data_IF_930548718967
#
_entry.id   IF_930548718967
#
_cell.length_a   1.000
_cell.length_b   1.000
_cell.length_c   1.000
_cell.angle_alpha   90.00
_cell.angle_beta   90.00
_cell.angle_gamma   90.00
#
_symmetry.space_group_name_H-M   'P 1'
#
loop_
_entity.id
_entity.type
_entity.pdbx_description
1 polymer ?
#
# COMPACT_ATOMS: atom_id res chain seq x y z
N UNK A 1 -5.95 38.37 -5.98
CA UNK A 1 -5.72 37.44 -7.17
C UNK A 1 -7.10 36.38 -7.19
N UNK A 2 -7.84 36.42 -7.98
CA UNK A 2 -9.38 35.60 -7.86
C UNK A 2 -8.98 34.35 -8.36
N UNK A 3 -9.49 33.24 -7.63
CA UNK A 3 -10.04 31.52 -7.41
C UNK A 3 -10.42 32.04 -9.31
N UNK A 4 -10.61 32.19 -10.09
CA UNK A 4 -11.63 32.34 -11.50
C UNK A 4 -10.76 32.23 -12.94
N UNK A 5 -9.36 32.23 -12.50
CA UNK A 5 -8.77 31.83 -14.21
C UNK A 5 -8.22 30.45 -14.41
N UNK A 6 -8.31 29.81 -13.24
CA UNK A 6 -7.86 28.68 -13.81
C UNK A 6 -9.08 27.21 -14.51
N UNK A 7 -10.06 28.04 -15.14
CA UNK A 7 -11.16 26.93 -15.83
C UNK A 7 -10.89 27.45 -17.14
N UNK A 8 -10.09 27.63 -18.11
CA UNK A 8 -9.99 27.95 -19.17
C UNK A 8 -9.55 27.15 -19.88
N UNK A 9 -8.37 25.98 -19.54
CA UNK A 9 -7.85 25.25 -20.33
C UNK A 9 -7.54 23.53 -20.14
N UNK A 10 -9.15 23.12 -19.86
CA UNK A 10 -9.58 22.04 -19.84
C UNK A 10 -10.87 21.67 -20.46
N UNK A 11 -11.25 21.93 -21.32
CA UNK A 11 -12.35 21.45 -22.25
C UNK A 11 -11.53 21.02 -23.63
N UNK A 12 -10.26 20.21 -23.27
CA UNK A 12 -9.82 19.06 -24.34
C UNK A 12 -10.83 18.10 -24.13
N UNK A 13 -11.60 17.53 -25.60
CA UNK A 13 -12.62 16.65 -25.99
C UNK A 13 -11.92 15.28 -25.53
N UNK A 14 -12.44 14.73 -24.87
CA UNK A 14 -11.83 13.39 -23.85
C UNK A 14 -12.49 11.70 -25.18
N UNK A 15 -11.03 11.49 -25.77
CA UNK A 15 -11.12 10.56 -26.54
C UNK A 15 -11.82 9.37 -25.85
N UNK A 16 -12.59 9.09 -26.26
CA UNK A 16 -13.10 7.42 -25.18
C UNK A 16 -12.37 6.32 -25.71
N UNK A 17 -12.03 6.43 -27.01
CA UNK A 17 -11.15 5.10 -27.51
C UNK A 17 -10.17 5.37 -28.58
N UNK A 18 -8.92 4.95 -28.71
CA UNK A 18 -8.47 4.98 -30.32
C UNK A 18 -8.54 3.07 -31.05
N UNK A 19 -8.08 3.43 -32.37
CA UNK A 19 -7.82 1.86 -33.18
C UNK A 19 -6.36 1.85 -33.20
N UNK A 20 -5.60 0.96 -32.68
CA UNK A 20 -4.58 0.70 -33.05
C UNK A 20 -4.53 -0.77 -33.77
N UNK A 21 -4.12 -1.02 -34.79
CA UNK A 21 -4.32 -2.11 -35.91
C UNK A 21 -5.56 -2.57 -36.19
N UNK A 22 -6.04 -3.65 -35.33
CA UNK A 22 -7.54 -4.01 -35.29
C UNK A 22 -8.11 -3.86 -33.97
N UNK A 23 -7.47 -3.49 -32.71
CA UNK A 23 -7.65 -3.31 -31.34
C UNK A 23 -8.07 -1.93 -31.23
N UNK A 24 -9.36 -1.83 -29.95
CA UNK A 24 -9.86 -0.76 -29.46
C UNK A 24 -8.76 -0.64 -28.37
N UNK A 25 -8.45 0.71 -28.09
CA UNK A 25 -7.54 0.53 -26.79
C UNK A 25 -8.34 2.28 -26.16
N UNK A 26 -9.36 1.91 -25.06
CA UNK A 26 -9.36 2.64 -24.03
C UNK A 26 -8.62 2.90 -22.42
N UNK A 27 -9.07 4.33 -21.82
CA UNK A 27 -8.81 4.10 -20.57
C UNK A 27 -8.86 2.33 -19.93
N UNK A 28 -8.29 2.19 -19.17
CA UNK A 28 -7.39 0.52 -18.18
C UNK A 28 -7.27 -0.82 -19.57
N UNK A 29 -6.93 -0.14 -20.65
CA UNK A 29 -6.91 -1.23 -21.51
C UNK A 29 -5.25 -1.70 -21.43
N UNK A 30 -4.57 -2.71 -21.50
CA UNK A 30 -3.03 -2.89 -20.89
C UNK A 30 -2.28 -3.19 -22.74
N UNK A 31 -1.19 -2.69 -22.31
CA UNK A 31 -0.08 -2.33 -23.53
C UNK A 31 0.67 -3.02 -23.44
N UNK A 32 1.50 -3.05 -24.68
CA UNK A 32 2.92 -3.25 -24.68
C UNK A 32 4.22 -1.90 -25.25
N UNK A 33 5.05 -1.79 -24.87
CA UNK A 33 5.60 -0.47 -24.48
C UNK A 33 6.67 -0.45 -25.79
N UNK A 34 6.92 -0.27 -27.16
CA UNK A 34 7.86 -0.73 -28.29
C UNK A 34 8.18 1.42 -28.31
N UNK A 35 8.93 1.92 -27.46
CA UNK A 35 9.89 3.02 -27.96
C UNK A 35 10.32 3.48 -29.33
N UNK A 36 10.04 4.22 -30.03
CA UNK A 36 11.01 4.15 -31.23
C UNK A 36 12.86 4.55 -30.93
N UNK A 37 13.40 4.40 -31.72
CA UNK A 37 15.39 4.35 -32.11
C UNK A 37 15.42 5.60 -31.91
N UNK A 38 15.79 6.38 -30.98
CA UNK A 38 16.34 7.69 -30.86
C UNK A 38 16.39 8.10 -29.86
N UNK A 39 16.10 7.70 -28.73
CA UNK A 39 15.32 8.55 -27.22
C UNK A 39 16.55 7.97 -26.10
N UNK A 40 16.83 8.82 -24.70
CA UNK A 40 17.42 8.50 -23.42
C UNK A 40 17.22 7.32 -23.20
N UNK A 41 18.20 7.11 -22.38
CA UNK A 41 18.73 5.85 -21.26
C UNK A 41 17.23 5.24 -20.88
N UNK A 42 15.90 6.05 -20.59
CA UNK A 42 14.74 5.32 -20.04
C UNK A 42 14.13 4.82 -21.25
N UNK A 43 14.37 5.04 -22.80
CA UNK A 43 13.90 4.34 -23.63
C UNK A 43 14.17 2.76 -23.53
N UNK A 44 15.46 2.32 -23.34
CA UNK A 44 15.69 0.82 -23.31
C UNK A 44 15.17 0.17 -22.22
N UNK A 45 14.83 0.87 -20.77
CA UNK A 45 14.37 0.38 -19.93
C UNK A 45 12.31 0.04 -19.77
N UNK A 46 11.90 0.92 -20.76
CA UNK A 46 10.78 0.89 -21.08
C UNK A 46 10.05 0.41 -22.17
N UNK A 47 10.92 -0.71 -22.54
CA UNK A 47 10.95 -1.25 -23.83
C UNK A 47 10.43 -2.33 -23.48
N UNK A 48 9.32 -3.05 -24.19
CA UNK A 48 8.57 -4.82 -24.11
C UNK A 48 7.77 -4.49 -22.69
N UNK A 49 7.82 -3.07 -21.56
CA UNK A 49 7.33 -3.00 -20.41
C UNK A 49 5.76 -3.32 -20.53
N UNK A 50 4.74 -3.60 -19.81
CA UNK A 50 3.22 -3.29 -19.56
C UNK A 50 3.12 -2.43 -19.35
N UNK A 51 2.18 -1.72 -20.02
CA UNK A 51 1.80 -0.32 -18.50
C UNK A 51 -0.13 -0.30 -19.22
N UNK A 52 -0.78 -0.31 -17.97
CA UNK A 52 -2.12 0.48 -18.52
C UNK A 52 -2.43 1.91 -18.93
N UNK A 53 -3.31 1.80 -19.87
CA UNK A 53 -3.62 3.47 -20.40
C UNK A 53 -4.25 4.24 -19.53
N UNK A 54 -4.05 5.49 -19.23
CA UNK A 54 -4.79 6.41 -18.09
C UNK A 54 -5.25 6.94 -18.83
N UNK A 55 -4.87 7.69 -19.85
CA UNK A 55 -6.22 8.20 -20.99
C UNK A 55 -5.30 8.51 -21.93
N UNK A 56 -6.31 9.11 -22.98
CA UNK A 56 -6.00 9.48 -24.44
C UNK A 56 -6.10 10.73 -24.72
N UNK A 57 -5.17 11.07 -24.83
CA UNK A 57 -4.52 13.24 -24.93
C UNK A 57 -4.55 13.80 -26.93
N UNK A 58 -5.22 14.48 -26.98
CA UNK A 58 -4.84 15.28 -28.40
C UNK A 58 -4.18 15.93 -27.56
N UNK A 59 -3.14 16.25 -28.58
CA UNK A 59 -2.22 17.55 -28.42
C UNK A 59 -2.82 18.72 -29.78
N UNK A 60 -2.52 20.01 -29.86
CA UNK A 60 -3.43 21.05 -30.43
C UNK A 60 -3.29 21.20 -31.95
N UNK A 61 -2.34 20.25 -32.49
CA UNK A 61 -2.11 19.74 -33.89
C UNK A 61 -2.94 18.84 -34.24
N UNK A 62 -3.70 17.93 -32.63
CA UNK A 62 -4.74 16.92 -33.50
C UNK A 62 -3.76 15.38 -33.57
N UNK A 63 -3.09 15.28 -33.20
CA UNK A 63 -2.11 13.94 -32.82
C UNK A 63 -2.70 13.19 -31.38
N UNK A 64 -2.86 12.05 -31.26
CA UNK A 64 -3.02 11.26 -30.45
C UNK A 64 -2.50 10.58 -29.86
N UNK A 65 -1.82 11.10 -28.45
CA UNK A 65 -0.99 10.13 -27.54
C UNK A 65 -1.50 9.07 -26.40
N UNK A 66 -1.05 8.43 -26.06
CA UNK A 66 -1.09 7.63 -24.92
C UNK A 66 -0.47 7.63 -23.85
N UNK A 67 -1.26 7.69 -22.92
CA UNK A 67 -0.59 8.38 -21.38
C UNK A 67 -1.08 7.28 -20.37
N UNK A 68 0.39 6.19 -20.19
CA UNK A 68 0.31 4.82 -19.52
C UNK A 68 0.82 4.84 -17.98
N UNK A 69 0.72 4.07 -17.20
CA UNK A 69 1.30 4.13 -16.21
C UNK A 69 1.74 2.50 -15.90
N UNK A 70 3.29 2.51 -15.98
CA UNK A 70 3.66 1.00 -16.10
C UNK A 70 2.96 0.25 -15.04
N UNK A 71 2.88 -1.32 -15.29
CA UNK A 71 2.57 -2.46 -14.23
C UNK A 71 2.95 -2.38 -13.07
N UNK A 72 4.48 -2.41 -13.19
CA UNK A 72 5.20 -2.88 -12.21
C UNK A 72 5.72 -1.51 -11.64
N UNK A 73 5.24 -0.28 -11.86
CA UNK A 73 5.94 0.88 -11.43
C UNK A 73 5.31 1.13 -9.78
N UNK A 74 5.95 0.98 -8.55
CA UNK A 74 6.38 1.08 -7.31
C UNK A 74 5.37 2.58 -6.93
N UNK A 75 5.17 3.34 -7.42
CA UNK A 75 4.27 4.74 -7.71
C UNK A 75 2.89 4.76 -8.11
N UNK A 76 2.66 3.42 -8.59
CA UNK A 76 1.10 3.13 -9.28
C UNK A 76 0.10 3.31 -8.18
N UNK A 77 0.68 2.76 -6.69
CA UNK A 77 -0.27 2.98 -5.95
C UNK A 77 -0.73 4.18 -4.85
N UNK A 78 -0.08 5.19 -5.46
CA UNK A 78 -0.37 6.09 -4.64
C UNK A 78 -1.62 7.04 -5.17
N UNK A 79 -2.53 6.46 -5.93
CA UNK A 79 -3.63 7.00 -5.88
C UNK A 79 -3.76 8.34 -6.82
N UNK A 80 -5.06 9.28 -6.04
CA UNK A 80 -5.52 10.48 -6.84
C UNK A 80 -3.47 11.50 -6.94
N UNK A 81 -2.79 10.82 -6.07
CA UNK A 81 -1.47 11.55 -5.40
C UNK A 81 -0.22 11.34 -6.17
N UNK A 82 -0.52 10.91 -7.51
CA UNK A 82 0.68 9.80 -8.40
C UNK A 82 1.37 11.08 -8.94
N UNK A 83 2.82 11.04 -8.98
CA UNK A 83 3.83 12.29 -8.99
C UNK A 83 3.49 12.29 -10.70
N UNK A 84 3.74 13.52 -11.44
CA UNK A 84 3.95 13.52 -12.35
C UNK A 84 4.90 12.48 -13.35
N UNK A 85 6.34 11.67 -12.58
CA UNK A 85 7.04 11.11 -13.11
C UNK A 85 6.15 9.63 -13.38
N UNK A 86 5.24 9.68 -13.06
CA UNK A 86 4.70 7.93 -13.43
C UNK A 86 3.83 7.83 -14.75
N UNK A 87 3.77 8.75 -15.36
CA UNK A 87 2.99 8.90 -16.10
C UNK A 87 3.96 9.08 -17.56
N UNK A 88 3.45 8.12 -18.64
CA UNK A 88 4.17 8.09 -19.25
C UNK A 88 3.81 7.72 -21.14
N UNK A 89 4.10 8.89 -21.82
CA UNK A 89 3.25 9.31 -22.93
C UNK A 89 4.14 9.20 -23.90
N UNK A 90 2.93 8.40 -25.08
CA UNK A 90 3.50 7.36 -26.01
C UNK A 90 2.52 7.70 -27.71
N UNK A 91 3.41 7.51 -28.62
CA UNK A 91 2.38 7.94 -29.88
C UNK A 91 1.66 6.11 -30.04
N UNK A 92 0.60 6.34 -30.89
CA UNK A 92 0.03 4.84 -30.91
C UNK A 92 0.56 4.30 -31.37
N UNK A 93 2.02 4.86 -32.59
CA UNK A 93 2.84 3.45 -33.29
C UNK A 93 3.49 3.12 -32.09
N UNK A 94 3.82 3.42 -31.04
CA UNK A 94 5.02 3.22 -29.88
C UNK A 94 4.05 1.91 -29.23
N UNK A 95 2.94 1.85 -29.14
CA UNK A 95 2.07 1.00 -28.05
C UNK A 95 1.27 -0.45 -28.94
N UNK A 96 1.64 -1.56 -28.56
CA UNK A 96 1.03 -2.71 -28.87
C UNK A 96 0.00 -2.91 -27.95
N UNK A 97 -0.94 -3.05 -28.11
CA UNK A 97 -2.30 -3.80 -27.87
C UNK A 97 -2.46 -5.29 -27.55
N UNK A 98 -2.02 -5.22 -26.45
CA UNK A 98 -2.00 -6.96 -25.97
C UNK A 98 -3.47 -7.69 -26.22
N UNK A 99 -3.05 -9.25 -26.47
CA UNK A 99 -4.45 -10.35 -26.93
C UNK A 99 -5.44 -10.30 -26.02
N UNK A 100 -6.83 -10.44 -26.03
CA UNK A 100 -7.73 -10.32 -25.44
C UNK A 100 -7.54 -10.87 -24.15
N UNK A 101 -7.00 -12.11 -24.43
CA UNK A 101 -7.00 -13.13 -23.65
C UNK A 101 -5.47 -12.57 -21.92
N UNK A 102 -4.65 -11.99 -22.51
CA UNK A 102 -3.98 -10.93 -21.91
C UNK A 102 -4.74 -9.92 -21.18
N UNK A 103 -5.18 -9.36 -21.73
CA UNK A 103 -6.11 -7.86 -21.40
C UNK A 103 -6.75 -8.38 -20.12
N UNK A 104 -7.38 -9.70 -20.07
CA UNK A 104 -8.06 -10.23 -18.45
C UNK A 104 -7.31 -10.79 -17.22
N UNK A 105 -6.41 -11.18 -18.04
CA UNK A 105 -4.87 -12.04 -16.95
C UNK A 105 -5.33 -11.29 -15.49
N UNK A 106 -4.78 -10.06 -15.94
CA UNK A 106 -4.69 -8.84 -14.80
C UNK A 106 -6.18 -8.81 -13.97
N UNK A 107 -7.16 -8.85 -15.02
CA UNK A 107 -8.25 -8.39 -14.23
C UNK A 107 -8.65 -10.14 -13.22
N UNK A 108 -8.32 -11.02 -12.99
CA UNK A 108 -8.13 -12.20 -12.70
C UNK A 108 -7.17 -12.21 -11.49
N UNK A 109 -6.28 -11.14 -11.17
CA UNK A 109 -5.19 -10.69 -10.37
C UNK A 109 -5.93 -9.68 -9.15
N UNK A 110 -6.55 -10.08 -8.37
CA UNK A 110 -7.15 -9.03 -7.56
C UNK A 110 -5.98 -8.54 -6.43
N UNK A 111 -6.38 -6.87 -6.33
CA UNK A 111 -5.18 -6.60 -5.81
C UNK A 111 -5.32 -7.06 -4.76
N UNK A 112 -4.26 -6.91 -4.20
CA UNK A 112 -3.76 -7.25 -2.56
C UNK A 112 -4.68 -6.90 -1.61
N UNK A 113 -5.11 -8.24 -1.15
CA UNK A 113 -6.69 -7.75 0.03
C UNK A 113 -6.13 -7.64 1.53
N UNK A 114 -4.64 -7.56 1.09
CA UNK A 114 -4.03 -7.94 2.67
C UNK A 114 -2.91 -6.93 2.66
N UNK A 115 -3.50 -5.46 3.85
CA UNK A 115 -2.05 -4.99 4.32
C UNK A 115 -1.43 -5.83 5.51
N UNK A 116 0.37 -5.94 5.04
CA UNK A 116 0.61 -6.09 6.55
C UNK A 116 1.70 -4.82 6.43
N UNK A 117 1.75 -4.14 7.61
CA UNK A 117 2.69 -2.48 8.62
C UNK A 117 3.23 -3.11 9.30
N UNK A 118 4.66 -2.64 9.19
CA UNK A 118 5.39 -2.90 10.35
C UNK A 118 5.31 -1.30 10.68
N UNK A 119 5.49 -1.10 12.29
CA UNK A 119 5.59 -0.20 12.75
C UNK A 119 6.17 -0.01 13.92
N UNK A 120 7.10 0.76 14.27
CA UNK A 120 8.01 0.76 14.99
C UNK A 120 9.05 1.89 14.70
N UNK A 121 10.14 2.65 16.07
CA UNK A 121 11.15 2.95 16.01
C UNK A 121 12.55 2.36 16.36
N UNK A 122 13.39 1.90 15.19
CA UNK A 122 14.39 1.14 15.52
C UNK A 122 15.71 1.48 16.61
N UNK A 123 15.58 3.00 16.45
CA UNK A 123 16.27 3.87 17.73
C UNK A 123 15.94 3.27 19.00
N UNK A 124 14.60 2.92 19.31
CA UNK A 124 13.75 2.55 20.81
C UNK A 124 13.96 1.17 21.25
N UNK A 125 14.97 0.61 21.31
CA UNK A 125 15.28 -0.54 21.70
C UNK A 125 13.82 -1.66 20.76
N UNK A 126 13.20 -2.22 21.55
CA UNK A 126 12.07 -2.79 21.46
C UNK A 126 10.98 -2.13 20.56
N UNK A 127 10.78 -0.81 20.37
CA UNK A 127 10.11 -0.39 19.77
C UNK A 127 10.12 -0.83 18.30
N UNK A 128 11.50 -1.16 17.64
CA UNK A 128 11.90 -1.62 16.19
C UNK A 128 11.11 -3.05 15.70
N UNK A 129 10.44 -3.63 16.69
CA UNK A 129 10.21 -4.60 16.44
C UNK A 129 9.17 -5.04 15.10
N UNK A 130 8.08 -4.41 15.12
CA UNK A 130 7.37 -4.22 13.71
C UNK A 130 8.04 -4.44 13.00
N UNK A 131 9.24 -3.16 12.61
CA UNK A 131 10.07 -3.37 11.45
C UNK A 131 10.75 -4.70 11.07
N UNK A 132 11.15 -5.01 12.18
CA UNK A 132 12.44 -6.52 12.11
C UNK A 132 11.41 -7.83 11.52
N UNK A 133 9.91 -7.93 12.29
CA UNK A 133 9.35 -8.44 12.13
C UNK A 133 9.16 -8.71 10.40
N UNK A 134 8.58 -7.26 9.49
CA UNK A 134 8.11 -7.02 8.39
C UNK A 134 9.14 -7.80 7.63
N UNK A 135 10.24 -7.22 8.01
CA UNK A 135 12.06 -7.65 7.23
C UNK A 135 12.06 -9.38 6.76
N UNK A 136 11.53 -9.95 8.17
CA UNK A 136 11.68 -11.33 7.94
C UNK A 136 10.55 -11.87 6.81
N UNK A 137 9.44 -11.32 7.14
CA UNK A 137 8.55 -11.66 6.34
C UNK A 137 8.22 -11.83 4.28
N UNK A 138 9.17 -10.50 4.26
CA UNK A 138 9.17 -10.13 3.08
C UNK A 138 9.42 -11.00 2.28
N UNK A 139 10.78 -11.98 2.88
CA UNK A 139 11.28 -13.50 1.98
C UNK A 139 10.34 -14.83 1.93
N UNK A 140 9.31 -14.19 2.35
CA UNK A 140 8.83 -15.75 3.30
C UNK A 140 6.99 -15.82 2.55
N UNK A 141 6.42 -14.72 2.42
CA UNK A 141 4.80 -14.78 1.54
C UNK A 141 4.94 -13.63 0.29
N UNK A 142 4.21 -14.42 -0.64
CA UNK A 142 3.75 -13.79 -1.82
C UNK A 142 3.12 -12.81 -2.20
N UNK A 143 3.87 -11.79 -3.17
CA UNK A 143 2.94 -10.36 -3.36
C UNK A 143 1.56 -10.38 -3.90
N UNK A 144 1.35 -11.69 -4.20
CA UNK A 144 0.33 -11.33 -5.08
C UNK A 144 -0.83 -11.43 -4.63
N UNK A 145 -1.33 -11.50 -3.05
CA UNK A 145 -2.37 -10.94 -2.81
C UNK A 145 -2.21 -10.71 -0.87
N UNK A 146 -1.10 -10.21 -0.77
CA UNK A 146 -0.28 -9.72 0.15
C UNK A 146 0.69 -8.31 -0.12
N UNK A 147 0.41 -7.11 0.48
CA UNK A 147 1.28 -6.28 0.37
C UNK A 147 1.77 -5.95 2.10
N UNK A 148 2.82 -6.21 1.52
CA UNK A 148 4.21 -6.00 3.11
C UNK A 148 5.39 -4.66 3.10
N UNK A 149 4.61 -4.06 4.08
CA UNK A 149 5.39 -2.10 4.46
C UNK A 149 6.00 -2.14 5.51
N UNK A 150 7.53 -1.73 5.10
CA UNK A 150 7.62 -1.09 6.93
C UNK A 150 7.30 0.44 6.46
N UNK A 151 6.85 0.74 7.60
CA UNK A 151 5.98 2.35 7.31
C UNK A 151 6.82 3.11 8.91
N UNK A 152 7.87 2.14 9.68
CA UNK A 152 8.59 2.54 10.77
C UNK A 152 7.95 3.44 11.43
N UNK A 153 7.91 4.90 11.24
CA UNK A 153 7.48 5.81 12.20
C UNK A 153 6.36 6.86 11.55
N UNK A 154 6.30 6.23 10.17
CA UNK A 154 5.79 7.32 8.91
C UNK A 154 4.00 7.02 8.95
N UNK A 155 3.51 7.58 10.13
CA UNK A 155 1.98 7.02 10.95
C UNK A 155 0.89 7.88 9.71
N UNK A 156 1.50 8.92 9.27
CA UNK A 156 0.74 9.97 8.28
C UNK A 156 0.43 8.81 6.63
N UNK A 157 1.20 8.21 6.46
CA UNK A 157 1.73 7.41 5.27
C UNK A 157 1.29 6.21 5.50
N UNK A 158 1.29 5.23 6.68
CA UNK A 158 0.15 4.70 6.93
C UNK A 158 -1.22 4.89 6.90
N UNK A 159 -2.18 5.93 7.11
CA UNK A 159 -2.95 6.19 7.26
C UNK A 159 -3.73 6.69 5.56
N UNK A 160 -2.88 6.79 4.78
CA UNK A 160 -2.71 6.85 3.46
C UNK A 160 -3.01 5.48 2.64
N UNK A 161 -2.21 4.54 3.56
CA UNK A 161 -2.10 2.87 2.87
C UNK A 161 -3.45 2.25 2.88
N UNK A 162 -4.35 2.98 4.29
CA UNK A 162 -5.43 2.35 4.42
C UNK A 162 -6.32 2.55 3.79
N UNK A 163 -6.15 3.30 3.16
CA UNK A 163 -7.39 4.00 2.32
C UNK A 163 -7.46 3.28 1.04
N UNK A 164 -6.15 2.30 0.49
CA UNK A 164 -6.26 2.34 -0.92
C UNK A 164 -7.58 0.46 -1.12
N UNK A 165 -8.07 0.55 -0.49
CA UNK A 165 -8.81 -0.72 -0.45
C UNK A 165 -8.84 -1.74 -0.26
N UNK A 166 -7.74 -2.16 0.99
CA UNK A 166 -7.78 -3.40 1.45
C UNK A 166 -8.84 -4.06 2.35
N UNK A 167 -8.85 -5.08 2.31
CA UNK A 167 -9.99 -5.82 3.11
C UNK A 167 -9.60 -6.06 4.45
N UNK A 168 -8.62 -6.47 5.12
CA UNK A 168 -7.83 -6.33 5.73
C UNK A 168 -5.90 -5.52 6.10
N UNK A 169 -5.89 -5.05 7.08
CA UNK A 169 -5.02 -4.31 7.22
C UNK A 169 -4.08 -5.28 8.94
N UNK A 170 -2.96 -5.79 8.94
CA UNK A 170 -2.51 -6.58 10.00
C UNK A 170 -1.09 -5.63 10.46
N UNK A 171 -1.48 -5.17 11.26
CA UNK A 171 -0.59 -4.10 12.22
C UNK A 171 0.63 -4.67 12.95
N UNK A 172 1.50 -4.27 12.60
CA UNK A 172 2.85 -5.30 13.63
C UNK A 172 3.55 -4.27 14.26
N UNK A 173 3.70 -4.05 15.97
CA UNK A 173 4.26 -3.43 16.39
C UNK A 173 4.63 -3.88 17.83
N UNK A 174 5.28 -2.66 18.49
CA UNK A 174 5.48 -3.32 19.91
C UNK A 174 4.04 -2.96 20.84
N UNK A 175 3.53 -3.51 21.32
CA UNK A 175 2.21 -3.68 22.26
C UNK A 175 2.47 -3.79 23.92
N UNK A 176 2.43 -2.55 24.57
CA UNK A 176 2.67 -2.15 25.86
C UNK A 176 1.02 -3.04 26.61
N UNK A 177 0.84 -4.15 27.07
CA UNK A 177 -0.24 -4.14 27.59
C UNK A 177 -0.11 -5.32 28.81
N UNK A 178 1.13 -5.31 29.36
CA UNK A 178 1.45 -5.54 31.32
C UNK A 178 1.42 -7.01 31.36
N UNK A 179 1.54 -7.87 30.34
CA UNK A 179 2.28 -9.29 29.99
C UNK A 179 3.78 -8.81 30.43
N UNK A 180 4.31 -10.15 29.92
CA UNK A 180 5.46 -10.83 30.35
C UNK A 180 6.29 -10.15 28.81
N UNK A 181 7.63 -9.33 28.98
CA UNK A 181 8.34 -8.73 27.86
C UNK A 181 8.70 -10.00 26.64
N UNK A 182 8.74 -10.21 25.38
CA UNK A 182 8.54 -10.96 24.35
C UNK A 182 7.18 -11.71 24.53
N UNK A 183 5.94 -11.67 24.67
CA UNK A 183 4.79 -12.03 24.54
C UNK A 183 4.21 -11.39 23.73
N UNK A 184 4.07 -12.70 22.39
CA UNK A 184 2.93 -12.09 21.10
C UNK A 184 1.85 -12.40 21.67
N UNK A 185 1.04 -11.30 20.90
CA UNK A 185 -0.55 -11.09 20.99
C UNK A 185 -1.08 -10.78 19.81
N UNK A 186 -2.23 -11.44 19.46
CA UNK A 186 -2.81 -10.98 18.42
C UNK A 186 -4.74 -10.59 18.68
N UNK A 187 -4.75 -9.43 18.53
CA UNK A 187 -5.58 -8.56 18.72
C UNK A 187 -6.50 -8.17 17.66
N UNK A 188 -7.31 -8.38 17.36
CA UNK A 188 -8.59 -7.44 16.51
C UNK A 188 -8.76 -6.28 17.19
N UNK A 189 -8.38 -5.16 16.61
CA UNK A 189 -8.91 -3.33 16.87
C UNK A 189 -10.40 -3.09 16.57
N UNK A 190 -11.12 -3.10 17.36
CA UNK A 190 -12.26 -2.22 16.50
C UNK A 190 -12.45 -1.21 16.82
N UNK A 191 -12.48 -0.65 15.47
CA UNK A 191 -12.74 0.91 14.88
C UNK A 191 -13.29 1.45 15.75
N UNK A 192 -14.84 1.16 16.39
CA UNK A 192 -16.03 1.74 17.29
C UNK A 192 -15.32 1.65 18.48
N UNK A 193 -14.45 0.69 19.37
CA UNK A 193 -13.75 1.23 20.18
C UNK A 193 -12.67 2.65 20.55
N UNK A 194 -11.98 2.52 19.28
CA UNK A 194 -10.96 3.74 18.98
C UNK A 194 -11.60 5.20 19.07
N UNK A 195 -12.45 5.06 18.89
CA UNK A 195 -13.56 6.46 18.65
C UNK A 195 -14.07 7.06 20.06
N UNK A 196 -14.20 6.58 21.30
CA UNK A 196 -13.71 6.53 22.67
C UNK A 196 -13.05 6.89 23.72
N UNK A 197 -12.23 6.71 23.40
CA UNK A 197 -10.79 6.47 23.74
C UNK A 197 -10.36 8.77 23.84
N UNK A 198 -10.57 9.20 24.77
CA UNK A 198 -10.52 11.12 25.27
C UNK A 198 -8.66 10.84 25.05
N UNK A 199 -7.79 10.41 24.50
CA UNK A 199 -6.86 10.63 23.95
C UNK A 199 -6.17 11.33 23.10
N UNK A 200 -5.50 12.46 23.15
CA UNK A 200 -5.35 13.63 22.27
C UNK A 200 -5.47 13.14 20.81
N UNK A 201 -6.36 14.07 19.84
CA UNK A 201 -6.95 14.04 18.47
C UNK A 201 -5.97 14.08 17.67
N UNK A 202 -5.16 14.71 18.21
CA UNK A 202 -3.61 14.75 17.05
C UNK A 202 -2.39 15.07 17.08
N UNK A 203 -2.09 14.17 17.36
CA UNK A 203 -0.90 13.83 17.41
C UNK A 203 -0.61 12.91 16.06
N UNK A 204 0.34 13.00 14.96
CA UNK A 204 0.81 12.38 13.74
C UNK A 204 1.86 11.55 13.95
N UNK A 205 2.61 12.17 15.08
CA UNK A 205 3.92 11.52 15.69
C UNK A 205 3.82 10.51 16.04
N UNK A 206 2.74 9.98 17.11
CA UNK A 206 2.51 9.31 17.81
C UNK A 206 2.24 8.36 17.51
N UNK A 207 3.01 6.99 16.97
CA UNK A 207 2.83 5.70 16.38
C UNK A 207 2.15 4.68 16.27
N UNK A 208 0.96 4.59 17.87
CA UNK A 208 0.18 4.10 18.66
C UNK A 208 -1.01 3.84 17.54
N UNK A 209 -1.06 2.33 17.25
CA UNK A 209 -1.63 2.01 16.39
C UNK A 209 -3.61 2.27 16.12
N UNK A 210 -4.22 2.32 17.30
CA UNK A 210 -5.25 3.13 17.83
C UNK A 210 -5.50 4.60 17.04
N UNK A 211 -4.13 5.53 17.25
CA UNK A 211 -4.35 7.05 16.74
C UNK A 211 -4.40 6.57 15.30
N UNK A 212 -3.44 6.23 14.37
CA UNK A 212 -4.14 5.64 13.01
C UNK A 212 -5.11 5.60 12.58
N UNK A 213 -5.72 4.19 13.01
CA UNK A 213 -7.22 3.65 12.70
C UNK A 213 -7.96 4.86 12.85
N UNK A 214 -7.86 5.71 13.97
CA UNK A 214 -9.06 7.12 13.93
C UNK A 214 -8.96 7.70 13.00
N UNK A 215 -7.58 7.93 12.84
CA UNK A 215 -7.54 9.28 12.00
C UNK A 215 -7.94 8.49 10.30
N UNK A 216 -7.70 7.08 9.90
CA UNK A 216 -7.52 6.83 8.39
C UNK A 216 -9.83 6.55 8.62
N UNK A 217 -9.93 6.43 10.09
CA UNK A 217 -11.77 6.12 10.27
C UNK A 217 -12.02 7.70 9.43
N UNK A 218 -11.81 8.57 10.30
CA UNK A 218 -12.12 10.02 9.92
C UNK A 218 -12.24 10.12 8.68
N UNK A 219 -11.44 9.58 7.71
CA UNK A 219 -11.86 9.63 6.19
C UNK A 219 -12.31 8.98 5.46
N UNK A 220 -13.29 8.25 5.63
CA UNK A 220 -14.30 7.28 5.76
C UNK A 220 -13.60 6.00 4.28
N UNK A 221 -12.79 5.50 4.98
CA UNK A 221 -11.52 4.56 4.04
C UNK A 221 -12.64 3.44 3.95
N UNK A 222 -12.62 2.43 3.19
CA UNK A 222 -13.29 1.39 2.82
C UNK A 222 -12.43 0.17 3.86
N UNK A 223 -11.66 -0.11 4.64
CA UNK A 223 -11.40 -0.75 5.59
C UNK A 223 -12.06 -1.59 6.26
N UNK A 224 -12.08 -2.85 5.90
CA UNK A 224 -13.10 -3.75 7.16
C UNK A 224 -12.63 -4.07 8.12
N UNK A 225 -11.61 -4.78 8.07
CA UNK A 225 -10.87 -5.63 9.31
C UNK A 225 -9.25 -4.75 10.18
N UNK A 226 -9.04 -4.59 11.26
CA UNK A 226 -8.00 -4.70 11.33
C UNK A 226 -7.44 -5.32 12.55
N UNK A 227 -5.95 -6.30 12.51
CA UNK A 227 -5.36 -6.87 13.38
C UNK A 227 -4.56 -6.40 13.72
N UNK A 228 -4.08 -6.45 14.85
CA UNK A 228 -2.93 -6.12 15.18
C UNK A 228 -1.95 -7.57 15.93
N UNK A 229 -0.75 -7.97 15.79
CA UNK A 229 0.17 -8.39 16.15
C UNK A 229 1.15 -7.93 16.75
N UNK A 230 0.91 -7.73 17.98
CA UNK A 230 1.81 -6.94 19.50
C UNK A 230 2.49 -7.81 20.02
N UNK A 231 4.01 -7.34 20.34
CA UNK A 231 4.82 -8.32 21.43
C UNK A 231 5.23 -7.18 22.16
N UNK A 232 5.05 -7.87 23.78
CA UNK A 232 5.09 -7.02 24.93
C UNK A 232 6.80 -6.22 25.00
N UNK A 233 7.09 -5.28 24.90
CA UNK A 233 8.21 -4.72 25.01
C UNK A 233 8.98 -4.92 26.86
N UNK A 234 10.09 -5.44 26.86
CA UNK A 234 10.76 -4.80 28.01
C UNK A 234 11.50 -3.32 27.70
N UNK A 235 11.40 -2.54 27.15
CA UNK A 235 12.26 -1.36 27.34
C UNK A 235 12.32 -1.38 25.55
N UNK A 236 11.24 0.75 25.40
CA UNK A 236 11.43 1.73 24.72
C UNK A 236 12.54 2.10 24.56
N UNK A 237 13.42 2.27 24.62
CA UNK A 237 14.77 3.22 24.61
C UNK A 237 15.61 4.13 25.52
N UNK A 238 14.26 4.51 26.18
CA UNK A 238 14.36 5.55 27.26
C UNK A 238 14.47 6.99 26.41
N UNK A 239 15.56 7.82 27.36
CA UNK A 239 15.58 9.18 26.79
C UNK A 239 16.83 9.26 25.85
N UNK A 240 17.68 8.33 26.27
CA UNK A 240 19.14 8.44 25.14
C UNK A 240 18.52 7.40 23.73
N UNK A 241 17.77 6.56 23.82
CA UNK A 241 17.70 5.79 23.08
C UNK A 241 18.35 4.28 23.23
N UNK A 242 17.90 3.54 22.96
CA UNK A 242 18.68 2.15 22.55
C UNK A 242 18.65 1.42 21.07
N UNK A 243 19.36 1.20 20.46
CA UNK A 243 19.39 0.14 19.51
C UNK A 243 19.36 -1.29 19.62
N UNK A 244 18.84 -1.94 18.72
CA UNK A 244 18.18 -3.38 18.81
C UNK A 244 17.57 -3.79 19.95
N UNK A 245 17.08 -4.73 19.47
CA UNK A 245 15.96 -5.95 20.53
C UNK A 245 16.44 -6.61 21.74
N UNK A 246 15.67 -6.02 22.66
CA UNK A 246 15.96 -7.05 24.16
C UNK A 246 16.19 -8.37 23.84
N UNK A 247 16.56 -8.99 24.26
CA UNK A 247 16.64 -10.65 24.30
C UNK A 247 15.42 -11.47 23.86
N UNK A 248 14.26 -10.99 25.01
CA UNK A 248 13.14 -11.58 25.17
C UNK A 248 12.09 -11.07 23.65
N UNK A 249 12.57 -10.22 23.45
CA UNK A 249 11.67 -9.70 22.22
C UNK A 249 12.50 -10.04 20.75
N UNK A 250 13.80 -10.04 20.78
CA UNK A 250 13.77 -10.68 19.83
C UNK A 250 14.16 -12.13 19.49
N UNK A 251 13.74 -12.75 21.03
CA UNK A 251 13.17 -14.05 20.79
C UNK A 251 12.03 -14.42 20.17
N UNK A 252 11.07 -13.48 20.19
CA UNK A 252 9.63 -13.09 19.63
C UNK A 252 9.63 -13.52 18.07
N UNK A 253 10.38 -12.72 17.90
CA UNK A 253 10.08 -11.79 15.93
C UNK A 253 9.71 -13.40 15.54
N UNK A 254 10.46 -14.39 15.57
CA UNK A 254 9.69 -15.50 14.77
C UNK A 254 8.77 -16.53 15.23
N UNK A 255 8.17 -15.97 16.44
CA UNK A 255 6.79 -16.40 16.48
C UNK A 255 5.89 -15.35 15.99
N UNK A 256 5.72 -13.99 16.31
CA UNK A 256 5.25 -13.11 15.37
C UNK A 256 4.89 -13.26 13.96
N UNK A 257 6.56 -13.63 13.06
CA UNK A 257 6.43 -14.08 11.62
C UNK A 257 5.50 -15.57 11.95
N UNK A 258 5.44 -16.31 12.59
CA UNK A 258 4.84 -17.54 11.95
C UNK A 258 3.41 -17.04 12.21
N UNK A 259 2.94 -16.29 13.69
CA UNK A 259 1.91 -15.30 13.54
C UNK A 259 1.10 -15.17 13.02
N UNK A 260 2.01 -14.30 12.07
CA UNK A 260 1.36 -13.10 11.00
C UNK A 260 1.02 -14.68 9.47
N UNK A 261 1.82 -15.41 9.56
CA UNK A 261 1.69 -16.61 8.52
C UNK A 261 0.34 -16.88 8.06
N UNK A 262 0.55 -17.82 9.69
CA UNK A 262 -0.88 -18.76 9.82
C UNK A 262 -2.27 -17.21 9.52
N UNK A 263 -2.45 -15.76 10.41
CA UNK A 263 -3.11 -15.24 10.03
C UNK A 263 -3.27 -14.80 8.27
N UNK A 264 -2.70 -14.60 7.89
CA UNK A 264 -2.73 -14.60 6.10
C UNK A 264 -3.26 -15.60 5.65
N UNK A 265 -2.59 -17.19 5.72
CA UNK A 265 -3.48 -18.06 5.59
C UNK A 265 -4.96 -18.61 5.94
N UNK A 266 -5.65 -18.03 7.13
CA UNK A 266 -6.54 -18.42 7.54
C UNK A 266 -7.31 -17.26 6.72
N UNK A 267 -7.25 -15.61 6.68
CA UNK A 267 -7.88 -14.62 5.88
C UNK A 267 -8.26 -15.61 4.78
N UNK A 268 -6.66 -15.69 3.80
CA UNK A 268 -6.95 -16.06 2.32
C UNK A 268 -8.23 -17.11 1.82
N UNK A 269 -8.35 -18.39 3.32
CA UNK A 269 -9.01 -19.63 3.20
C UNK A 269 -10.41 -18.85 4.08
N UNK A 270 -10.43 -17.75 4.77
CA UNK A 270 -11.89 -17.07 4.97
C UNK A 270 -11.87 -17.90 6.18
N UNK A 271 -11.37 -18.09 6.82
CA UNK A 271 -11.47 -18.97 8.56
C UNK A 271 -11.53 -17.37 9.18
N UNK A 272 -12.64 -17.98 10.27
CA UNK A 272 -12.25 -17.18 11.76
C UNK A 272 -10.93 -16.78 12.54
N UNK A 273 -10.49 -16.22 12.58
CA UNK A 273 -9.15 -15.72 13.53
C UNK A 273 -9.50 -15.77 15.19
N UNK A 274 -8.35 -16.64 15.57
CA UNK A 274 -8.59 -16.61 17.60
C UNK A 274 -8.79 -15.03 18.25
N UNK A 275 -9.39 -15.13 19.16
CA UNK A 275 -9.10 -14.00 20.20
C UNK A 275 -10.56 -12.91 20.29
N UNK A 276 -11.11 -13.24 19.08
CA UNK A 276 -12.48 -12.36 18.63
C UNK A 276 -13.54 -12.20 20.41
N UNK A 277 -13.10 -12.25 21.56
CA UNK A 277 -13.81 -12.54 22.78
C UNK A 277 -12.88 -12.24 23.93
N UNK A 278 -12.97 -10.82 24.95
CA UNK A 278 -13.02 -10.83 25.66
C UNK A 278 -13.72 -9.57 26.21
N UNK A 279 -15.20 -9.35 26.10
CA UNK A 279 -15.64 -8.48 27.27
C UNK A 279 -16.47 -9.24 28.47
N UNK A 280 -15.60 -9.12 29.52
CA UNK A 280 -16.77 -8.86 30.59
C UNK A 280 -16.39 -7.21 31.22
#
# INVERSE_FOLDING_TARGET
MNQWEWNVLEEKEQVDYVVIGEAEVRKGSRVRLHPHEGGDIFDLALRGQIATVESIEQDYEGQQHICVVLEDDPGRDLGMMRQPGHRFFFKLTEIEPLPEEEQHERKKALPPSILIAGIGNIFLGDDGFGVEVVRQLADRISPDSVRIVDFGIRGLDLVYALQYGYETAILIDAYPHGQTPGTVSVVELDANEAADSTGNVLEPHNMHPMNVLRMARSMHGPLKRVLLVGCEPATLGGDEGCMGLSEPVEAAVAEAVNATEALVKRILEGESIPGSHQSQ
#
